data_IF_616322845818
#
_entry.id   IF_616322845818
#
_cell.length_a   1.000
_cell.length_b   1.000
_cell.length_c   1.000
_cell.angle_alpha   90.00
_cell.angle_beta   90.00
_cell.angle_gamma   90.00
#
_symmetry.space_group_name_H-M   'P 1'
#
loop_
_entity.id
_entity.type
_entity.pdbx_description
1 polymer ?
#
# COMPACT_ATOMS: atom_id res chain seq x y z
N UNK A 1 -23.08 4.46 17.72
CA UNK A 1 -23.31 3.64 16.71
C UNK A 1 -22.60 3.04 15.81
N UNK A 2 -21.91 4.01 15.16
CA UNK A 2 -20.77 4.47 14.28
C UNK A 2 -19.51 3.22 14.28
N UNK A 3 -18.91 3.00 15.55
CA UNK A 3 -17.65 2.33 15.88
C UNK A 3 -18.54 0.48 15.72
N UNK A 4 -19.77 0.75 16.48
CA UNK A 4 -20.00 -0.90 16.43
C UNK A 4 -20.48 -1.00 14.85
N UNK A 5 -20.51 -0.38 14.10
CA UNK A 5 -20.37 -0.83 12.50
C UNK A 5 -19.50 -1.26 12.31
N UNK A 6 -18.15 -0.44 11.99
CA UNK A 6 -17.40 -0.96 11.77
C UNK A 6 -16.81 -2.29 12.83
N UNK A 7 -17.11 -2.20 13.63
CA UNK A 7 -16.64 -3.59 14.59
C UNK A 7 -16.96 -4.61 14.03
N UNK A 8 -18.52 -4.41 13.44
CA UNK A 8 -19.19 -5.56 12.52
C UNK A 8 -19.09 -6.03 11.27
N UNK A 9 -18.24 -4.57 10.63
CA UNK A 9 -17.59 -5.24 9.32
C UNK A 9 -16.28 -5.51 9.70
N UNK A 10 -15.43 -5.57 10.74
CA UNK A 10 -14.24 -6.10 10.80
C UNK A 10 -14.37 -7.72 11.16
N UNK A 11 -15.66 -8.08 11.82
CA UNK A 11 -15.75 -9.06 11.93
C UNK A 11 -15.92 -10.16 10.65
N UNK A 12 -17.00 -9.40 9.35
CA UNK A 12 -17.86 -9.65 8.29
C UNK A 12 -16.50 -10.16 7.48
N UNK A 13 -15.32 -9.18 7.01
CA UNK A 13 -13.69 -9.30 6.79
C UNK A 13 -13.47 -10.65 6.89
N UNK A 14 -13.03 -11.18 8.51
CA UNK A 14 -12.49 -12.17 8.76
C UNK A 14 -13.38 -13.24 8.42
N UNK A 15 -14.97 -13.09 8.83
CA UNK A 15 -15.90 -14.84 8.29
C UNK A 15 -15.40 -14.49 6.80
N UNK A 16 -15.23 -14.04 5.82
CA UNK A 16 -15.43 -13.58 4.52
C UNK A 16 -14.13 -14.80 3.87
N UNK A 17 -13.23 -13.58 4.93
CA UNK A 17 -11.39 -14.59 4.60
C UNK A 17 -11.55 -16.26 5.19
N UNK A 18 -12.59 -16.66 5.71
CA UNK A 18 -12.42 -17.73 6.22
C UNK A 18 -13.22 -18.88 5.48
N UNK A 19 -14.54 -18.10 4.85
CA UNK A 19 -15.25 -18.74 4.24
C UNK A 19 -14.48 -18.91 2.57
N UNK A 20 -13.33 -18.15 2.58
CA UNK A 20 -13.08 -18.29 0.98
C UNK A 20 -11.18 -19.05 1.73
N UNK A 21 -11.36 -19.42 2.19
CA UNK A 21 -10.47 -20.26 2.88
C UNK A 21 -9.68 -21.57 1.98
N UNK A 22 -8.90 -22.08 2.07
CA UNK A 22 -8.53 -23.23 0.84
C UNK A 22 -8.77 -24.73 1.98
N UNK A 23 -8.32 -24.30 3.70
CA UNK A 23 -8.81 -25.55 4.68
C UNK A 23 -8.85 -24.96 5.43
N UNK A 24 -10.30 -24.57 5.86
CA UNK A 24 -11.48 -24.23 6.71
C UNK A 24 -10.90 -25.09 8.01
N UNK A 25 -11.03 -25.88 8.25
CA UNK A 25 -10.46 -27.15 9.54
C UNK A 25 -9.06 -26.48 9.95
N UNK A 26 -8.29 -26.43 8.86
CA UNK A 26 -6.97 -26.57 9.73
C UNK A 26 -6.43 -24.43 9.88
N UNK A 27 -6.90 -23.71 9.67
CA UNK A 27 -7.33 -22.57 10.43
C UNK A 27 -6.95 -22.54 11.57
N UNK A 28 -5.81 -22.21 12.04
CA UNK A 28 -5.32 -22.08 13.67
C UNK A 28 -6.21 -20.79 14.26
N UNK A 29 -6.68 -20.47 15.23
CA UNK A 29 -7.97 -19.38 16.09
C UNK A 29 -6.46 -18.32 16.38
N UNK A 30 -5.11 -18.58 17.03
CA UNK A 30 -4.41 -17.96 17.56
C UNK A 30 -3.95 -16.94 16.72
N UNK A 31 -3.21 -17.21 15.40
CA UNK A 31 -2.84 -16.17 14.54
C UNK A 31 -3.55 -15.16 14.14
N UNK A 32 -4.97 -15.35 13.91
CA UNK A 32 -5.99 -14.43 13.74
C UNK A 32 -6.27 -13.07 14.72
N UNK A 33 -6.45 -13.96 15.84
CA UNK A 33 -6.16 -13.17 17.52
C UNK A 33 -5.28 -12.97 17.30
N UNK A 34 -4.12 -12.75 17.67
CA UNK A 34 -2.99 -11.62 17.74
C UNK A 34 -2.80 -11.56 16.79
N UNK A 35 -3.30 -11.35 15.16
CA UNK A 35 -3.78 -10.08 14.25
C UNK A 35 -4.20 -8.56 14.42
N UNK A 36 -5.72 -9.14 15.20
CA UNK A 36 -6.50 -8.28 15.49
C UNK A 36 -6.44 -7.64 16.68
N UNK A 37 -5.70 -8.41 17.46
CA UNK A 37 -5.33 -7.14 18.89
C UNK A 37 -4.24 -6.77 18.60
N UNK A 38 -3.29 -6.98 17.83
CA UNK A 38 -1.77 -6.66 17.32
C UNK A 38 -1.82 -5.25 16.26
N UNK A 39 -3.71 -5.34 15.70
CA UNK A 39 -4.03 -4.63 14.69
C UNK A 39 -4.72 -3.02 15.78
N UNK A 40 -5.29 -3.44 16.41
CA UNK A 40 -6.09 -2.40 17.18
C UNK A 40 -5.51 -1.70 18.19
N UNK A 41 -4.08 -2.78 18.92
CA UNK A 41 -3.43 -2.06 19.81
C UNK A 41 -2.21 -1.29 19.03
N UNK A 42 -1.93 -1.74 17.54
CA UNK A 42 -0.82 -0.74 17.44
C UNK A 42 -1.95 0.45 16.51
N UNK A 43 -2.90 0.65 16.40
CA UNK A 43 -3.79 1.79 15.56
C UNK A 43 -3.88 2.41 17.10
N UNK A 44 -4.49 2.24 18.31
CA UNK A 44 -4.71 2.63 19.52
C UNK A 44 -3.27 3.71 19.83
N UNK A 45 -1.75 2.64 19.86
CA UNK A 45 -0.73 3.29 20.11
C UNK A 45 -0.54 4.45 19.13
N UNK A 46 -0.39 3.90 18.21
CA UNK A 46 0.10 5.54 16.95
C UNK A 46 -1.11 6.67 17.03
N UNK A 47 -2.33 6.43 17.59
CA UNK A 47 -3.26 7.62 16.88
C UNK A 47 -3.35 8.04 18.17
N UNK A 48 -3.47 7.26 19.42
CA UNK A 48 -3.82 8.17 20.75
C UNK A 48 -2.96 8.31 21.71
N UNK A 49 -1.66 7.62 20.99
CA UNK A 49 -0.19 8.55 22.25
C UNK A 49 0.28 9.37 21.41
N UNK A 50 0.42 10.52 22.29
CA UNK A 50 0.72 11.90 22.11
C UNK A 50 2.23 12.04 21.29
N UNK A 51 3.14 11.50 22.00
CA UNK A 51 4.40 10.98 21.89
C UNK A 51 4.45 10.66 20.73
N UNK A 52 3.84 9.60 19.90
CA UNK A 52 4.35 8.69 18.92
C UNK A 52 3.42 9.79 18.19
N UNK A 53 2.25 10.64 17.92
CA UNK A 53 1.47 11.15 17.40
C UNK A 53 2.51 12.35 16.69
N UNK A 54 2.98 12.70 17.70
CA UNK A 54 3.80 13.97 17.68
C UNK A 54 5.38 13.74 16.87
N UNK A 55 5.90 12.74 17.06
CA UNK A 55 6.77 12.37 16.51
C UNK A 55 6.52 12.04 14.64
N UNK A 56 5.55 11.63 14.68
CA UNK A 56 5.04 10.94 13.34
C UNK A 56 4.64 12.24 12.44
N UNK A 57 3.96 13.23 13.26
CA UNK A 57 3.84 14.39 12.80
C UNK A 57 4.69 15.63 12.22
N UNK A 58 6.21 15.46 13.22
CA UNK A 58 7.46 15.93 12.42
C UNK A 58 8.34 15.45 11.59
N UNK A 59 7.36 14.12 10.83
CA UNK A 59 7.93 13.77 9.67
C UNK A 59 7.10 14.33 8.70
N UNK A 60 6.17 15.48 8.39
CA UNK A 60 5.51 16.18 8.06
C UNK A 60 6.43 17.33 7.10
N UNK A 61 7.29 17.98 8.19
CA UNK A 61 8.44 18.76 8.08
C UNK A 61 9.43 18.58 6.91
N UNK A 62 9.98 17.01 7.34
CA UNK A 62 10.89 16.48 6.91
C UNK A 62 10.53 16.22 5.18
N UNK A 63 9.25 15.88 4.92
CA UNK A 63 8.47 15.45 3.89
C UNK A 63 8.31 17.00 3.15
N UNK A 64 8.09 18.18 4.17
CA UNK A 64 8.22 19.22 2.73
C UNK A 64 9.64 19.89 2.86
N UNK A 65 10.69 19.03 3.73
CA UNK A 65 12.06 19.78 2.78
C UNK A 65 12.61 19.02 1.66
N UNK A 66 11.98 17.56 1.96
CA UNK A 66 12.23 16.40 0.71
C UNK A 66 11.77 17.36 -0.74
N UNK A 67 10.42 17.46 -0.31
CA UNK A 67 9.81 18.28 -1.65
C UNK A 67 10.49 19.01 -2.08
N UNK A 68 10.39 20.10 -0.88
CA UNK A 68 11.39 21.28 -1.65
C UNK A 68 12.96 21.46 -2.37
N UNK A 69 13.46 20.30 -1.52
CA UNK A 69 15.00 20.02 -2.27
C UNK A 69 15.15 19.39 -3.82
N UNK A 70 13.63 18.26 -3.96
CA UNK A 70 13.30 17.71 -4.92
C UNK A 70 12.97 18.81 -6.00
N UNK A 71 11.90 19.25 -5.50
CA UNK A 71 11.44 21.15 -6.62
C UNK A 71 12.76 21.80 -6.89
N UNK A 72 13.51 21.64 -6.39
CA UNK A 72 15.13 22.34 -6.86
C UNK A 72 15.79 21.90 -7.44
N UNK A 73 16.02 20.27 -7.44
CA UNK A 73 16.49 19.74 -8.80
C UNK A 73 15.71 19.36 -9.72
N UNK A 74 14.57 19.08 -9.88
CA UNK A 74 13.51 19.13 -11.24
C UNK A 74 13.71 20.37 -11.94
N UNK A 75 13.94 21.55 -11.25
CA UNK A 75 13.30 22.60 -11.50
C UNK A 75 14.85 23.40 -12.42
N UNK A 76 15.78 23.05 -11.57
CA UNK A 76 17.09 23.07 -12.47
C UNK A 76 17.22 22.46 -13.47
N UNK A 77 17.19 20.52 -13.68
CA UNK A 77 16.87 20.25 -14.80
C UNK A 77 15.66 20.09 -15.63
N UNK A 78 14.37 20.50 -15.47
CA UNK A 78 13.76 20.49 -16.53
C UNK A 78 13.00 22.11 -16.41
N UNK A 79 13.56 23.23 -15.67
CA UNK A 79 13.14 24.66 -15.87
C UNK A 79 11.94 24.39 -14.95
N UNK A 80 10.64 25.62 -15.52
CA UNK A 80 9.26 25.44 -15.51
C UNK A 80 8.58 24.12 -15.40
N UNK A 81 8.88 23.28 -15.86
CA UNK A 81 8.42 21.81 -16.41
C UNK A 81 8.06 20.84 -15.06
N UNK A 82 9.11 21.62 -14.23
CA UNK A 82 10.27 20.79 -12.87
C UNK A 82 9.42 21.44 -11.41
N UNK A 83 8.82 22.73 -11.83
CA UNK A 83 8.18 23.82 -10.51
C UNK A 83 9.18 24.98 -10.52
N UNK A 84 10.03 25.53 -11.91
CA UNK A 84 10.62 26.40 -11.48
C UNK A 84 9.79 27.39 -12.17
N UNK A 85 10.56 28.86 -11.93
CA UNK A 85 9.51 30.12 -12.41
C UNK A 85 8.67 29.74 -13.59
N UNK A 86 7.25 30.23 -14.20
CA UNK A 86 6.97 30.26 -15.43
C UNK A 86 6.75 31.14 -16.10
N UNK A 87 7.27 30.88 -17.82
CA UNK A 87 7.70 32.04 -18.61
C UNK A 87 5.88 32.82 -18.94
N UNK A 88 5.06 32.26 -18.44
CA UNK A 88 3.59 32.62 -18.45
C UNK A 88 3.01 32.35 -17.78
N UNK A 89 1.20 33.56 -17.21
CA UNK A 89 0.54 33.58 -16.38
C UNK A 89 -0.18 32.41 -16.36
N UNK A 90 -0.09 32.00 -15.06
CA UNK A 90 -1.67 30.35 -14.80
C UNK A 90 -3.13 31.05 -15.45
N UNK A 91 -3.86 30.02 -16.19
CA UNK A 91 -4.89 30.48 -15.74
C UNK A 91 -6.09 30.31 -14.83
N UNK A 92 -5.54 29.53 -13.46
CA UNK A 92 -5.74 29.29 -12.26
C UNK A 92 -4.24 28.81 -11.99
N UNK A 93 -4.30 28.63 -10.56
CA UNK A 93 -3.41 28.29 -9.84
C UNK A 93 -3.40 26.39 -9.52
N UNK A 94 -2.19 25.93 -10.05
CA UNK A 94 -1.63 24.33 -10.11
C UNK A 94 -2.21 24.61 -11.86
N UNK A 95 -2.55 24.96 -12.60
CA UNK A 95 -2.61 24.49 -14.18
C UNK A 95 -1.41 24.32 -14.84
N UNK A 96 -0.42 24.70 -14.26
CA UNK A 96 1.00 24.63 -14.86
C UNK A 96 1.52 22.95 -13.99
N UNK A 97 0.54 22.76 -13.17
CA UNK A 97 1.25 20.87 -12.26
C UNK A 97 1.49 19.79 -13.35
N UNK A 98 2.50 19.29 -13.75
CA UNK A 98 2.78 18.39 -14.35
C UNK A 98 3.12 16.97 -13.42
N UNK A 99 2.50 16.13 -12.83
CA UNK A 99 2.80 14.82 -12.49
C UNK A 99 4.27 14.40 -12.48
N UNK A 100 4.62 13.99 -14.03
CA UNK A 100 5.92 13.27 -14.18
C UNK A 100 7.12 14.28 -13.51
N UNK A 101 6.88 15.53 -13.92
CA UNK A 101 8.04 16.27 -13.55
C UNK A 101 8.32 16.99 -12.10
N UNK A 102 7.09 17.40 -11.36
CA UNK A 102 6.76 17.47 -10.20
C UNK A 102 7.05 16.81 -8.70
N UNK A 103 5.84 15.86 -9.21
CA UNK A 103 5.86 14.75 -8.27
C UNK A 103 6.29 13.75 -8.27
N UNK A 104 6.44 12.94 -9.15
CA UNK A 104 7.26 11.73 -9.52
C UNK A 104 8.42 11.67 -8.70
N UNK A 105 9.57 12.78 -9.48
CA UNK A 105 11.15 12.37 -9.45
C UNK A 105 11.13 12.48 -8.02
N UNK A 106 10.17 12.93 -6.62
CA UNK A 106 10.79 12.83 -5.72
C UNK A 106 10.67 11.34 -5.21
N UNK A 107 10.06 10.10 -5.80
CA UNK A 107 10.56 9.11 -5.73
C UNK A 107 11.85 8.56 -5.97
N UNK A 108 12.75 8.72 -6.73
CA UNK A 108 14.25 8.53 -6.94
C UNK A 108 15.07 9.23 -6.04
N UNK A 109 14.59 11.04 -5.65
CA UNK A 109 15.15 11.13 -4.09
C UNK A 109 14.85 10.42 -3.04
N UNK A 110 13.88 10.13 -2.82
CA UNK A 110 13.46 9.38 -1.37
C UNK A 110 14.39 7.52 -1.75
N UNK A 111 14.14 7.31 -2.77
CA UNK A 111 15.26 5.78 -3.30
C UNK A 111 16.36 5.95 -2.88
N UNK A 112 17.30 6.91 -3.48
CA UNK A 112 18.72 7.31 -3.08
C UNK A 112 18.57 7.38 -1.78
N UNK A 113 17.91 8.33 -1.12
CA UNK A 113 17.83 8.66 0.70
C UNK A 113 17.66 6.83 1.62
N UNK A 114 16.58 6.28 0.94
CA UNK A 114 16.67 4.12 1.90
C UNK A 114 18.00 3.93 1.27
N UNK A 115 18.46 3.77 0.56
CA UNK A 115 19.77 3.35 -0.28
C UNK A 115 20.53 3.66 0.85
N UNK A 116 21.13 5.00 0.85
CA UNK A 116 21.46 5.47 2.43
C UNK A 116 21.56 5.20 3.36
N UNK A 117 20.18 4.95 3.66
CA UNK A 117 19.45 4.41 5.66
C UNK A 117 19.92 3.33 5.88
N UNK A 118 19.89 1.87 4.43
CA UNK A 118 20.92 0.54 4.44
C UNK A 118 21.95 0.84 4.49
N UNK A 119 22.53 1.75 3.98
CA UNK A 119 24.23 1.63 3.67
C UNK A 119 24.68 1.72 5.34
N UNK A 120 24.37 3.37 5.77
CA UNK A 120 24.39 3.25 7.37
C UNK A 120 23.69 2.14 8.36
N UNK A 121 23.02 1.57 7.82
CA UNK A 121 22.28 0.16 8.81
C UNK A 121 21.40 0.82 9.75
N UNK A 122 21.13 2.26 9.50
CA UNK A 122 19.66 2.77 10.77
C UNK A 122 18.54 2.13 9.90
N UNK A 123 18.37 1.85 8.78
CA UNK A 123 16.79 1.10 8.14
C UNK A 123 17.02 -0.57 8.76
N UNK A 124 18.00 -1.41 8.40
CA UNK A 124 18.50 -2.98 8.57
C UNK A 124 17.66 -3.13 10.13
N UNK A 125 18.26 -2.05 11.14
CA UNK A 125 17.98 -2.01 12.55
C UNK A 125 16.87 -1.75 12.91
N UNK A 126 16.03 -0.70 12.20
CA UNK A 126 14.17 -0.47 12.24
C UNK A 126 13.54 -1.92 11.86
N UNK A 127 13.94 -2.37 10.58
CA UNK A 127 13.17 -3.80 9.87
C UNK A 127 13.96 -4.53 10.71
N UNK A 128 14.87 -4.85 11.38
CA UNK A 128 14.92 -6.08 12.11
C UNK A 128 14.13 -6.06 13.57
N UNK A 129 14.12 -4.70 14.47
CA UNK A 129 13.19 -4.75 15.35
C UNK A 129 11.76 -5.45 14.89
N UNK A 130 10.96 -4.97 13.98
CA UNK A 130 9.70 -5.12 13.78
C UNK A 130 9.56 -6.79 13.10
N UNK A 131 10.39 -6.93 12.54
CA UNK A 131 10.77 -8.72 12.24
C UNK A 131 10.35 -9.70 13.36
N UNK A 132 11.64 -9.16 14.18
CA UNK A 132 11.44 -9.93 15.72
C UNK A 132 9.87 -10.19 16.63
N UNK A 133 9.68 -8.76 16.36
CA UNK A 133 8.53 -8.55 16.73
C UNK A 133 7.02 -9.40 16.24
N UNK A 134 7.37 -9.65 15.11
CA UNK A 134 6.50 -10.06 13.99
C UNK A 134 6.50 -12.00 14.32
N UNK A 135 7.92 -12.44 14.11
CA UNK A 135 8.39 -13.77 14.59
C UNK A 135 7.42 -14.04 16.09
N UNK A 136 7.93 -13.46 16.66
CA UNK A 136 7.61 -13.94 18.26
C UNK A 136 6.31 -13.71 18.39
N UNK A 137 5.33 -12.97 17.85
CA UNK A 137 3.67 -12.57 18.10
C UNK A 137 3.27 -13.77 17.22
N UNK A 138 3.64 -13.86 15.85
CA UNK A 138 2.85 -14.90 15.20
C UNK A 138 3.54 -16.03 15.03
N UNK A 139 4.37 -16.61 15.25
CA UNK A 139 5.35 -17.68 15.69
C UNK A 139 5.84 -18.07 14.03
N UNK A 140 6.02 -17.12 13.03
CA UNK A 140 6.14 -17.19 11.77
C UNK A 140 7.64 -17.56 11.72
N UNK A 141 8.57 -18.12 10.66
CA UNK A 141 9.56 -18.09 10.51
C UNK A 141 10.55 -16.85 10.20
N UNK A 142 11.89 -16.47 9.98
CA UNK A 142 12.81 -15.42 10.41
C UNK A 142 12.77 -14.59 8.69
N UNK A 143 12.79 -15.63 7.69
CA UNK A 143 12.55 -15.03 6.35
C UNK A 143 11.61 -14.48 6.22
N UNK A 144 10.24 -14.83 6.88
CA UNK A 144 8.86 -14.43 6.82
C UNK A 144 8.65 -13.25 7.42
N UNK A 145 9.29 -13.28 8.69
CA UNK A 145 8.92 -11.95 9.83
C UNK A 145 9.71 -11.05 8.91
N UNK A 146 11.50 -11.01 8.12
CA UNK A 146 11.93 -10.40 7.88
C UNK A 146 11.31 -9.48 6.14
N UNK A 147 10.76 -10.13 5.57
CA UNK A 147 10.34 -9.98 4.38
C UNK A 147 8.95 -9.20 4.47
N UNK A 148 7.98 -9.36 5.76
CA UNK A 148 6.61 -9.39 6.25
C UNK A 148 7.23 -7.50 7.07
N UNK A 149 8.12 -7.27 7.43
CA UNK A 149 8.83 -6.25 8.29
C UNK A 149 9.00 -5.38 7.52
N UNK A 150 10.12 -5.69 6.33
CA UNK A 150 10.76 -5.07 5.14
C UNK A 150 9.64 -4.43 4.06
N UNK A 151 8.63 -4.97 3.75
CA UNK A 151 7.32 -4.68 3.22
C UNK A 151 7.04 -3.17 3.41
N UNK A 152 6.71 -2.53 4.75
CA UNK A 152 6.58 -1.47 5.18
C UNK A 152 7.29 -0.49 4.71
N UNK A 153 8.78 -0.66 4.21
CA UNK A 153 9.71 0.57 3.51
C UNK A 153 10.16 0.14 1.90
N UNK A 154 9.86 -0.93 1.51
CA UNK A 154 10.14 -1.47 0.57
C UNK A 154 9.07 -2.12 -0.23
N UNK A 155 8.73 -2.09 -2.11
CA UNK A 155 8.19 -2.68 -2.18
C UNK A 155 7.90 -3.97 -2.09
N UNK A 156 6.71 -4.59 -2.62
CA UNK A 156 6.57 -6.19 -2.62
C UNK A 156 7.45 -7.10 -3.41
N UNK A 157 8.45 -6.18 -4.57
CA UNK A 157 8.98 -6.91 -5.23
C UNK A 157 10.67 -7.30 -4.76
N UNK A 158 11.08 -5.95 -3.86
CA UNK A 158 11.76 -5.48 -3.26
C UNK A 158 12.06 -6.46 -1.97
N UNK A 159 11.26 -6.44 -1.46
CA UNK A 159 11.66 -7.21 0.21
C UNK A 159 11.94 -8.22 -0.22
N UNK A 160 11.22 -9.45 -0.56
CA UNK A 160 11.74 -10.67 -1.35
C UNK A 160 13.12 -11.14 -1.08
N UNK A 161 13.52 -9.89 -2.06
CA UNK A 161 15.46 -10.02 -2.27
C UNK A 161 15.87 -9.96 -0.89
N UNK A 162 15.81 -10.14 0.04
CA UNK A 162 16.57 -9.85 1.28
C UNK A 162 16.33 -11.27 2.02
N UNK A 163 15.45 -11.57 1.38
CA UNK A 163 15.09 -13.56 1.86
C UNK A 163 15.28 -14.61 0.78
N UNK A 164 15.69 -13.97 -0.36
CA UNK A 164 16.24 -14.90 -1.47
C UNK A 164 16.21 -16.36 -1.32
N UNK A 165 17.21 -16.43 -0.38
CA UNK A 165 17.91 -17.99 -0.18
C UNK A 165 16.79 -18.93 0.34
N UNK A 166 15.85 -17.95 0.99
CA UNK A 166 14.73 -18.90 1.38
C UNK A 166 13.69 -18.86 1.19
N UNK A 167 13.05 -18.19 0.10
CA UNK A 167 12.32 -17.91 -0.45
C UNK A 167 11.35 -19.40 -1.42
N UNK A 168 12.57 -20.03 -2.05
CA UNK A 168 12.09 -21.91 -2.24
C UNK A 168 11.50 -22.61 -1.36
N UNK A 169 12.12 -22.32 -0.14
CA UNK A 169 11.93 -23.03 1.20
C UNK A 169 10.56 -22.99 1.73
N UNK A 170 9.99 -21.82 1.64
CA UNK A 170 8.81 -21.34 2.40
C UNK A 170 7.82 -22.55 1.59
N UNK A 171 6.83 -22.77 2.96
CA UNK A 171 5.75 -23.89 2.06
C UNK A 171 4.70 -22.56 1.79
N UNK A 172 3.59 -23.46 1.06
CA UNK A 172 2.50 -22.44 0.85
C UNK A 172 1.76 -21.44 0.98
N UNK A 173 1.26 -21.79 2.49
CA UNK A 173 0.78 -20.21 3.23
C UNK A 173 1.79 -19.57 3.43
N UNK A 174 3.33 -19.48 4.04
CA UNK A 174 4.36 -18.58 4.20
C UNK A 174 4.64 -17.97 2.59
N UNK A 175 4.91 -18.06 2.13
CA UNK A 175 4.80 -17.54 0.43
C UNK A 175 3.27 -17.14 0.50
N UNK A 176 2.16 -17.29 1.10
CA UNK A 176 0.92 -16.36 0.69
C UNK A 176 0.85 -15.37 1.37
N UNK A 177 1.79 -15.60 3.21
CA UNK A 177 2.08 -14.41 3.69
C UNK A 177 2.53 -13.32 3.07
N UNK A 178 4.02 -13.94 2.44
CA UNK A 178 4.51 -12.74 1.81
C UNK A 178 3.91 -12.07 0.68
N UNK A 179 3.34 -12.92 0.06
CA UNK A 179 2.27 -12.23 -1.37
C UNK A 179 1.46 -11.21 -0.82
N UNK A 180 0.44 -11.49 0.63
CA UNK A 180 -0.77 -11.19 1.26
C UNK A 180 -0.08 -9.76 1.60
N UNK A 181 1.04 -9.93 2.68
CA UNK A 181 1.81 -8.57 2.83
C UNK A 181 2.09 -7.44 2.54
N UNK A 182 2.63 -7.89 1.01
CA UNK A 182 2.92 -7.05 -0.04
C UNK A 182 1.87 -6.19 -0.60
N UNK A 183 0.50 -6.60 -1.13
CA UNK A 183 -0.86 -6.44 -1.40
C UNK A 183 -1.19 -5.42 -0.49
N UNK A 184 -0.57 -5.54 0.73
CA UNK A 184 -1.52 -4.89 1.53
C UNK A 184 -0.87 -3.65 2.43
N UNK A 185 0.15 -3.58 1.85
CA UNK A 185 1.18 -2.81 2.45
C UNK A 185 1.58 -0.99 0.84
N UNK A 186 2.20 -0.13 1.45
CA UNK A 186 3.05 0.41 0.23
C UNK A 186 4.30 0.23 0.55
N UNK A 187 5.18 0.76 -0.53
CA UNK A 187 6.52 1.27 -0.49
C UNK A 187 6.48 2.31 0.43
N UNK A 188 7.77 2.87 1.26
CA UNK A 188 8.07 3.86 1.89
C UNK A 188 8.23 4.85 0.63
N UNK A 189 8.94 4.57 -0.43
CA UNK A 189 9.39 5.42 -1.39
C UNK A 189 8.18 6.08 -1.93
N UNK A 190 7.14 4.89 -2.29
CA UNK A 190 5.84 5.94 -2.64
C UNK A 190 5.23 6.56 -1.62
N UNK A 191 5.12 5.66 -0.41
CA UNK A 191 4.27 6.38 0.28
C UNK A 191 4.60 8.11 0.59
N UNK A 192 5.32 8.69 0.74
CA UNK A 192 5.66 10.25 0.35
C UNK A 192 5.41 11.08 -0.46
N UNK A 193 5.09 10.47 -1.54
CA UNK A 193 4.27 10.16 -2.83
C UNK A 193 2.97 10.94 -2.39
N UNK A 194 2.69 9.75 -1.98
CA UNK A 194 0.58 10.01 -1.43
C UNK A 194 0.73 10.75 -0.57
N UNK A 195 1.86 10.69 0.50
CA UNK A 195 1.80 11.89 1.78
C UNK A 195 1.34 13.45 0.80
N UNK A 196 2.03 13.63 -0.12
CA UNK A 196 2.22 15.15 -0.98
C UNK A 196 0.61 15.54 -1.25
N UNK A 197 -0.23 13.95 -2.24
CA UNK A 197 -1.54 14.63 -2.61
C UNK A 197 -2.19 14.79 -1.60
N UNK A 198 -2.60 14.16 -0.22
CA UNK A 198 -2.91 14.03 0.68
C UNK A 198 -2.83 14.80 1.60
N UNK A 199 -1.73 15.56 1.53
CA UNK A 199 -1.68 16.93 2.67
C UNK A 199 -2.04 17.84 2.60
N UNK A 200 -3.56 18.44 1.05
CA UNK A 200 -4.03 19.59 1.32
C UNK A 200 -5.46 18.96 1.80
N UNK A 201 -6.10 18.05 2.35
CA UNK A 201 -7.34 17.75 2.13
C UNK A 201 -7.25 16.52 3.53
N UNK A 202 -5.87 16.21 4.17
CA UNK A 202 -5.87 14.95 5.60
C UNK A 202 -4.78 15.55 6.37
N UNK A 203 -5.29 16.31 7.69
CA UNK A 203 -4.49 17.32 8.38
C UNK A 203 -3.46 15.41 8.62
N UNK A 204 -2.14 15.63 8.69
CA UNK A 204 -0.93 14.70 9.51
C UNK A 204 -0.99 13.81 8.29
N UNK A 205 -1.44 13.66 7.04
CA UNK A 205 -1.53 12.60 6.00
C UNK A 205 -0.48 11.56 6.08
N UNK A 206 0.47 12.49 6.49
CA UNK A 206 1.76 11.03 6.31
C UNK A 206 1.81 10.10 7.52
N UNK A 207 1.51 10.62 8.84
CA UNK A 207 1.28 10.38 10.11
C UNK A 207 0.00 8.59 10.05
N UNK A 208 -1.01 9.16 9.14
CA UNK A 208 -1.81 8.26 8.78
C UNK A 208 -1.80 7.51 7.76
N UNK A 209 -0.48 7.31 6.42
CA UNK A 209 -0.21 6.89 5.67
C UNK A 209 0.83 5.57 6.30
N UNK A 210 1.54 5.91 7.05
CA UNK A 210 2.70 4.95 8.36
C UNK A 210 1.79 4.12 9.04
N UNK A 211 0.87 4.30 9.44
CA UNK A 211 0.13 4.36 10.76
C UNK A 211 -0.43 2.87 9.73
N UNK A 212 -1.15 3.82 8.65
CA UNK A 212 -1.79 2.33 7.69
C UNK A 212 -1.24 0.96 7.20
N UNK A 213 0.56 1.80 7.02
CA UNK A 213 1.10 0.84 6.58
C UNK A 213 1.40 -0.32 7.60
N UNK A 214 2.12 0.17 8.86
CA UNK A 214 2.71 -0.72 9.83
C UNK A 214 0.82 -1.70 10.56
N UNK A 215 -0.09 -0.87 10.75
CA UNK A 215 -1.25 -1.72 11.36
C UNK A 215 -1.86 -2.88 10.31
N UNK A 216 -1.54 -2.67 8.60
CA UNK A 216 -1.94 -3.63 7.75
C UNK A 216 -1.44 -4.99 7.75
N UNK A 217 0.31 -4.82 8.31
CA UNK A 217 1.25 -5.95 8.19
C UNK A 217 0.09 -7.06 9.06
N UNK A 218 -0.12 -6.56 10.39
CA UNK A 218 -0.65 -7.74 10.91
C UNK A 218 -1.93 -8.49 10.83
N UNK A 219 -2.91 -7.62 10.16
CA UNK A 219 -3.91 -7.47 9.40
C UNK A 219 -3.47 -8.93 8.04
N UNK A 220 -2.81 -8.43 7.53
CA UNK A 220 -1.90 -9.44 6.17
C UNK A 220 -2.06 -11.24 6.54
N UNK A 221 -0.72 -10.51 7.67
CA UNK A 221 -0.52 -12.33 8.29
C UNK A 221 -1.90 -13.13 8.60
N UNK A 222 -2.83 -12.43 9.69
CA UNK A 222 -3.79 -13.00 9.77
C UNK A 222 -4.97 -13.63 8.72
N UNK A 223 -5.60 -12.83 7.51
CA UNK A 223 -5.77 -13.16 6.76
C UNK A 223 -5.21 -13.77 6.20
N UNK A 224 -4.02 -13.58 5.38
CA UNK A 224 -3.23 -15.05 5.03
C UNK A 224 -3.24 -16.13 5.67
N UNK A 225 -2.89 -16.25 7.03
CA UNK A 225 -3.05 -17.50 7.42
C UNK A 225 -4.38 -18.10 8.03
N UNK A 226 -5.45 -17.73 7.54
CA UNK A 226 -7.06 -17.89 7.44
C UNK A 226 -6.98 -18.42 5.73
N UNK A 227 -7.03 -17.65 4.60
CA UNK A 227 -7.19 -17.98 3.35
C UNK A 227 -6.17 -18.99 3.10
N UNK A 228 -5.25 -19.45 3.25
CA UNK A 228 -4.06 -20.20 2.88
C UNK A 228 -3.71 -20.10 4.22
N UNK A 229 -3.89 -21.73 5.13
CA UNK A 229 -3.30 -22.03 6.25
C UNK A 229 -2.13 -22.85 5.90
N UNK A 230 -0.76 -23.04 7.02
CA UNK A 230 0.12 -23.60 6.78
C UNK A 230 0.16 -24.98 6.43
N UNK A 231 1.22 -25.60 5.88
CA UNK A 231 0.93 -26.86 6.08
C UNK A 231 2.33 -27.54 6.69
N UNK A 232 3.07 -26.84 7.60
CA UNK A 232 4.51 -27.34 8.18
C UNK A 232 4.78 -26.79 9.18
N UNK A 233 6.22 -26.99 10.23
CA UNK A 233 6.53 -25.68 11.03
C UNK A 233 7.16 -24.57 10.26
N UNK A 234 7.59 -23.39 11.16
CA UNK A 234 7.80 -22.04 10.31
C UNK A 234 9.61 -21.96 9.63
N UNK A 235 9.51 -21.91 8.25
CA UNK A 235 11.16 -22.48 7.74
C UNK A 235 12.13 -21.29 8.53
N UNK A 236 12.71 -21.87 8.93
CA UNK A 236 14.02 -21.67 9.87
C UNK A 236 14.82 -20.72 8.90
N UNK A 237 15.42 -19.78 10.12
CA UNK A 237 16.50 -19.01 9.04
C UNK A 237 16.81 -17.68 9.36
N UNK A 238 18.35 -17.08 9.85
CA UNK A 238 18.35 -15.89 10.00
C UNK A 238 18.67 -15.13 8.77
N UNK A 239 17.93 -13.79 8.56
CA UNK A 239 18.38 -13.15 7.75
C UNK A 239 18.61 -11.32 7.45
N UNK A 240 19.58 -11.25 7.05
CA UNK A 240 19.63 -9.56 7.42
C UNK A 240 19.36 -8.43 6.43
N UNK A 241 19.27 -7.39 6.71
CA UNK A 241 19.34 -6.27 5.29
C UNK A 241 20.38 -5.80 5.42
N UNK A 242 21.53 -6.63 4.02
CA UNK A 242 22.42 -6.03 3.58
C UNK A 242 22.59 -4.95 2.78
N UNK A 243 23.03 -3.93 2.71
CA UNK A 243 23.77 -2.76 1.72
C UNK A 243 24.69 -3.70 0.39
N UNK A 244 24.30 -3.93 -0.92
CA UNK A 244 25.13 -4.05 -1.35
C UNK A 244 26.33 -3.14 -1.62
N UNK A 245 26.33 -1.58 -1.34
CA UNK A 245 27.22 -0.42 -1.89
C UNK A 245 28.17 -0.64 -1.00
N UNK A 246 29.56 0.35 -1.98
CA UNK A 246 30.98 0.01 -1.52
C UNK A 246 31.20 0.97 -0.24
N UNK A 247 30.29 2.08 -0.40
CA UNK A 247 30.64 3.15 0.46
C UNK A 247 29.24 4.70 -0.05
N UNK A 248 29.70 5.31 0.86
CA UNK A 248 28.16 5.95 0.54
C UNK A 248 27.20 6.64 -0.83
N UNK A 249 28.58 7.21 -1.73
CA UNK A 249 28.36 7.57 -3.05
C UNK A 249 28.12 6.35 -3.39
N UNK A 250 28.61 5.36 -3.68
CA UNK A 250 27.77 3.87 -4.16
C UNK A 250 26.47 3.91 -3.99
N UNK A 251 26.20 3.76 -2.56
CA UNK A 251 24.69 3.99 -2.01
C UNK A 251 23.64 4.90 -2.47
N UNK A 252 24.47 6.17 -3.10
CA UNK A 252 23.38 6.81 -3.48
C UNK A 252 23.59 6.58 -4.86
N UNK A 253 24.27 6.72 -5.84
CA UNK A 253 24.15 6.07 -7.16
C UNK A 253 23.50 4.88 -7.19
N UNK A 254 23.38 4.16 -6.34
CA UNK A 254 22.55 2.75 -6.26
C UNK A 254 21.19 2.94 -6.11
N UNK A 255 20.77 3.69 -5.28
CA UNK A 255 19.41 4.22 -5.00
C UNK A 255 18.71 5.13 -5.93
N UNK A 256 19.87 5.88 -7.04
CA UNK A 256 19.32 6.96 -7.84
C UNK A 256 18.79 5.76 -8.96
N UNK A 257 19.97 4.90 -9.43
CA UNK A 257 19.00 4.05 -10.65
C UNK A 257 18.19 3.80 -10.10
N UNK A 258 17.95 3.21 -8.91
CA UNK A 258 16.44 1.84 -8.55
C UNK A 258 15.42 3.36 -9.08
N UNK A 259 15.78 4.24 -7.68
CA UNK A 259 14.43 5.27 -8.14
C UNK A 259 14.29 5.29 -9.78
N UNK A 260 15.01 5.29 -10.40
CA UNK A 260 15.13 6.11 -11.88
C UNK A 260 14.02 5.09 -12.27
N UNK A 261 14.63 3.74 -12.01
CA UNK A 261 14.00 2.72 -12.41
C UNK A 261 12.27 2.72 -11.87
N UNK A 262 11.54 2.98 -10.56
CA UNK A 262 10.74 2.95 -10.23
C UNK A 262 9.66 4.24 -11.08
N UNK A 263 10.74 4.99 -11.12
CA UNK A 263 10.33 6.19 -11.80
C UNK A 263 9.34 6.25 -12.94
N UNK A 264 10.15 5.19 -13.95
CA UNK A 264 9.82 4.97 -15.49
C UNK A 264 9.02 4.54 -15.59
N UNK A 265 8.63 3.08 -14.33
CA UNK A 265 7.70 2.21 -14.56
C UNK A 265 6.56 2.48 -14.09
N UNK A 266 6.25 3.61 -13.37
CA UNK A 266 5.37 4.27 -12.59
C UNK A 266 4.74 4.91 -13.52
N UNK A 267 5.40 6.02 -14.54
CA UNK A 267 4.83 6.57 -15.60
C UNK A 267 4.35 5.57 -16.65
N UNK A 268 5.16 4.84 -17.04
CA UNK A 268 4.69 3.44 -18.28
C UNK A 268 3.47 3.47 -17.90
N UNK A 269 3.15 2.73 -16.80
CA UNK A 269 1.57 2.07 -16.28
C UNK A 269 1.22 2.92 -15.86
N UNK A 270 1.11 4.31 -15.70
CA UNK A 270 0.26 5.01 -15.54
C UNK A 270 -0.64 5.35 -16.85
N UNK A 271 0.46 5.81 -17.88
CA UNK A 271 0.30 5.64 -19.26
C UNK A 271 -0.65 4.57 -19.91
N UNK A 272 -0.45 3.38 -19.73
CA UNK A 272 -0.60 2.36 -19.98
C UNK A 272 -2.50 1.36 -19.65
N UNK A 273 -2.47 1.72 -18.05
CA UNK A 273 -3.47 1.37 -17.24
C UNK A 273 -4.91 2.28 -17.52
N UNK A 274 -4.15 3.52 -17.76
CA UNK A 274 -5.25 5.03 -17.73
C UNK A 274 -5.99 4.35 -19.37
N UNK A 275 -5.34 4.38 -20.42
CA UNK A 275 -5.33 3.84 -21.95
C UNK A 275 -6.45 2.95 -21.89
N UNK A 276 -5.84 2.14 -21.35
CA UNK A 276 -6.68 0.46 -21.16
C UNK A 276 -8.11 0.90 -20.38
N UNK A 277 -8.66 1.29 -19.32
CA UNK A 277 -9.66 1.85 -18.84
C UNK A 277 -10.48 2.82 -19.51
N UNK A 278 -9.46 3.81 -20.12
CA UNK A 278 -10.58 4.52 -21.07
C UNK A 278 -10.65 3.68 -21.96
N UNK A 279 -10.62 2.44 -23.00
CA UNK A 279 -10.16 2.12 -23.69
C UNK A 279 -11.82 0.65 -23.63
N UNK A 280 -11.67 0.64 -22.09
CA UNK A 280 -13.02 -0.39 -21.68
C UNK A 280 -14.21 0.29 -21.51
N UNK A 281 -14.08 1.74 -20.85
CA UNK A 281 -14.92 2.58 -20.68
C UNK A 281 -15.44 3.40 -21.97
N UNK A 282 -14.86 3.35 -23.22
CA UNK A 282 -15.78 3.20 -24.36
C UNK A 282 -16.70 2.39 -24.91
N UNK A 283 -16.10 1.11 -24.80
CA UNK A 283 -16.59 -0.22 -24.99
C UNK A 283 -17.95 0.16 -24.20
N UNK A 284 -17.41 0.16 -22.56
CA UNK A 284 -18.77 -0.09 -21.95
C UNK A 284 -20.18 1.15 -21.98
N UNK A 285 -19.44 2.40 -22.91
CA UNK A 285 -20.37 3.58 -23.47
C UNK A 285 -21.20 3.32 -24.14
N UNK A 286 -20.93 2.03 -25.21
CA UNK A 286 -21.77 1.27 -26.05
C UNK A 286 -22.98 0.98 -25.50
N UNK A 287 -23.01 0.46 -24.37
CA UNK A 287 -24.55 -0.02 -23.55
C UNK A 287 -25.25 0.43 -23.28
N UNK A 288 -26.12 0.65 -23.77
CA UNK A 288 -27.34 0.91 -22.75
C UNK A 288 -26.76 2.43 -21.25
N UNK A 289 -27.14 3.32 -21.05
CA UNK A 289 -26.74 3.43 -19.68
C UNK A 289 -27.69 3.25 -18.55
N UNK A 290 -27.14 3.06 -17.12
CA UNK A 290 -27.63 2.50 -16.01
C UNK A 290 -27.80 3.13 -15.11
N UNK A 291 -29.00 4.36 -15.02
CA UNK A 291 -29.76 5.14 -14.75
C UNK A 291 -29.45 6.39 -15.79
N UNK A 292 -28.82 7.63 -14.96
CA UNK A 292 -28.38 8.78 -15.77
C UNK A 292 -27.16 9.04 -16.34
N UNK A 293 -26.20 7.64 -15.72
CA UNK A 293 -24.66 7.86 -16.45
C UNK A 293 -24.44 6.85 -17.25
N UNK A 294 -23.43 7.16 -18.31
CA UNK A 294 -22.93 6.29 -19.32
C UNK A 294 -21.92 4.70 -18.09
N UNK A 295 -22.24 3.42 -18.26
CA UNK A 295 -21.76 2.86 -17.89
C UNK A 295 -20.00 2.80 -17.84
N UNK A 296 -19.17 2.62 -16.70
CA UNK A 296 -17.77 2.64 -16.99
C UNK A 296 -17.10 1.56 -15.70
N UNK A 297 -16.41 1.43 -15.94
CA UNK A 297 -15.12 0.84 -14.86
C UNK A 297 -15.67 1.09 -13.40
N UNK A 298 -15.39 2.23 -13.48
CA UNK A 298 -15.26 2.81 -12.25
C UNK A 298 -16.79 3.00 -11.57
N UNK A 299 -17.81 3.26 -12.56
CA UNK A 299 -19.33 2.59 -11.95
C UNK A 299 -19.41 1.47 -11.32
N UNK A 300 -18.86 0.19 -12.25
CA UNK A 300 -19.36 -0.96 -11.83
C UNK A 300 -18.79 -1.34 -10.60
N UNK A 301 -17.43 -0.93 -11.11
CA UNK A 301 -16.81 -1.20 -9.12
C UNK A 301 -16.97 -0.40 -8.13
N UNK A 302 -17.49 0.57 -8.24
CA UNK A 302 -18.35 1.85 -7.31
C UNK A 302 -19.45 0.87 -6.94
N UNK A 303 -20.31 0.44 -7.40
CA UNK A 303 -21.12 -0.23 -6.95
C UNK A 303 -20.79 -1.97 -6.26
N UNK A 304 -20.27 -1.99 -6.93
CA UNK A 304 -19.58 -3.45 -6.23
C UNK A 304 -18.95 -2.99 -4.78
N UNK A 305 -18.25 -1.99 -5.10
CA UNK A 305 -17.13 -1.41 -3.65
C UNK A 305 -18.17 -0.85 -2.59
N UNK A 306 -19.37 -0.22 -2.76
CA UNK A 306 -20.47 0.26 -2.32
C UNK A 306 -20.63 -0.20 -0.81
N UNK A 307 -21.42 -1.17 -1.13
CA UNK A 307 -21.42 -2.52 0.28
C UNK A 307 -20.42 -2.35 0.99
N UNK A 308 -19.23 -2.61 0.34
CA UNK A 308 -18.17 -3.28 1.14
C UNK A 308 -17.70 -1.88 1.77
N UNK A 309 -17.85 -0.45 1.55
CA UNK A 309 -16.80 0.15 2.24
C UNK A 309 -17.98 0.67 2.78
N UNK A 310 -19.33 0.52 2.82
CA UNK A 310 -20.30 0.67 3.53
C UNK A 310 -20.60 0.16 4.87
N UNK A 311 -20.01 -1.37 5.08
CA UNK A 311 -19.70 -2.82 5.67
C UNK A 311 -18.78 -2.15 6.70
N UNK A 312 -17.62 -1.31 6.47
CA UNK A 312 -16.28 -1.08 6.93
C UNK A 312 -16.50 0.18 7.97
N UNK A 313 -17.65 1.20 8.01
CA UNK A 313 -18.28 1.80 8.67
C UNK A 313 -18.28 3.12 8.07
N UNK A 314 -18.35 2.99 6.49
CA UNK A 314 -18.95 4.38 5.42
C UNK A 314 -20.22 4.56 5.69
N UNK A 315 -21.17 5.77 6.01
CA UNK A 315 -22.45 5.84 6.03
C UNK A 315 -23.08 5.62 4.45
N UNK A 316 -24.03 4.85 4.36
CA UNK A 316 -24.43 4.57 2.76
C UNK A 316 -24.43 5.54 2.03
N UNK A 317 -25.40 7.20 2.03
CA UNK A 317 -25.24 8.50 1.37
C UNK A 317 -23.68 8.74 1.17
N UNK A 318 -22.24 8.54 1.69
CA UNK A 318 -21.01 8.29 1.59
C UNK A 318 -20.35 7.51 0.88
N UNK A 319 -20.93 6.18 0.74
CA UNK A 319 -21.00 4.76 0.09
C UNK A 319 -20.47 4.73 -1.42
N UNK A 320 -21.10 5.84 -2.28
CA UNK A 320 -21.15 5.86 -3.49
C UNK A 320 -19.87 6.37 -3.71
N UNK A 321 -19.13 7.41 -3.60
CA UNK A 321 -17.99 8.39 -3.65
C UNK A 321 -16.88 6.81 -3.15
N UNK A 322 -17.05 6.52 -1.47
CA UNK A 322 -15.99 6.07 -1.30
C UNK A 322 -15.84 4.86 -1.89
N UNK A 323 -16.90 3.88 -2.66
CA UNK A 323 -16.92 2.82 -3.32
C UNK A 323 -16.31 3.23 -4.72
N UNK A 324 -16.39 4.17 -5.46
CA UNK A 324 -15.51 4.28 -6.88
C UNK A 324 -14.49 4.69 -6.31
N UNK A 325 -13.99 4.98 -5.31
CA UNK A 325 -12.22 5.65 -4.77
C UNK A 325 -11.46 3.89 -5.01
N UNK A 326 -12.28 3.23 -4.53
CA UNK A 326 -11.91 1.58 -3.92
C UNK A 326 -11.51 0.43 -5.52
N UNK A 327 -12.95 1.65 -5.77
CA UNK A 327 -12.57 0.58 -7.49
C UNK A 327 -11.77 1.39 -8.11
N UNK A 328 -11.43 2.29 -8.23
CA UNK A 328 -10.36 2.90 -9.20
C UNK A 328 -9.18 2.39 -8.45
N UNK A 329 -8.99 2.10 -7.03
CA UNK A 329 -7.74 1.69 -6.38
C UNK A 329 -7.83 0.35 -7.37
N UNK A 330 -8.39 -0.73 -6.99
CA UNK A 330 -7.99 -2.12 -7.67
C UNK A 330 -8.43 -2.10 -8.85
N UNK A 331 -9.05 -1.74 -9.75
CA UNK A 331 -9.01 -1.06 -11.27
C UNK A 331 -7.41 -1.13 -11.70
N UNK A 332 -7.10 0.22 -11.38
CA UNK A 332 -5.88 1.01 -11.76
C UNK A 332 -4.98 0.93 -10.80
N UNK A 333 -4.75 1.60 -9.77
CA UNK A 333 -3.81 1.88 -8.30
C UNK A 333 -4.57 2.67 -7.67
N UNK A 334 -3.91 2.46 -6.37
CA UNK A 334 -3.96 3.46 -5.38
C UNK A 334 -3.19 4.79 -5.21
N UNK A 335 -2.10 5.01 -6.39
CA UNK A 335 -1.66 6.12 -6.92
C UNK A 335 -2.73 7.68 -7.25
N UNK A 336 -3.49 6.66 -7.87
CA UNK A 336 -4.83 7.40 -9.22
C UNK A 336 -5.89 7.62 -7.80
N UNK A 337 -6.19 6.50 -7.16
CA UNK A 337 -6.63 6.82 -5.85
C UNK A 337 -6.78 7.95 -5.36
N UNK A 338 -5.66 8.27 -4.91
CA UNK A 338 -5.21 9.24 -4.02
C UNK A 338 -5.23 10.48 -4.08
N UNK A 339 -4.90 10.72 -6.13
CA UNK A 339 -5.26 11.97 -6.91
C UNK A 339 -6.68 12.10 -7.00
N UNK A 340 -7.53 11.13 -7.30
CA UNK A 340 -9.13 11.82 -7.29
C UNK A 340 -9.46 11.64 -5.80
N UNK A 341 -8.72 11.08 -4.50
CA UNK A 341 -9.20 11.33 -3.27
C UNK A 341 -9.02 13.25 -3.02
N UNK A 342 -7.76 13.41 -3.22
CA UNK A 342 -7.46 14.88 -3.20
C UNK A 342 -7.97 15.75 -3.72
N UNK A 343 -9.02 15.23 -4.73
CA UNK A 343 -9.88 16.24 -5.36
C UNK A 343 -10.99 16.44 -4.52
N UNK A 344 -11.45 15.69 -3.87
CA UNK A 344 -13.05 15.27 -3.95
C UNK A 344 -13.24 17.05 -2.79
N UNK A 345 -14.40 17.33 -3.05
CA UNK A 345 -15.09 18.28 -2.17
C UNK A 345 -15.06 18.16 -0.90
N UNK A 346 -14.72 19.28 0.01
CA UNK A 346 -15.06 18.40 1.45
C UNK A 346 -16.23 18.33 2.22
N UNK A 347 -17.26 18.50 1.58
CA UNK A 347 -18.57 17.46 1.52
C UNK A 347 -19.09 16.46 1.33
N UNK A 348 -18.11 16.52 0.55
CA UNK A 348 -18.46 14.95 -0.06
C UNK A 348 -18.46 13.37 0.68
N UNK A 349 -17.49 13.84 1.79
CA UNK A 349 -17.35 12.83 2.86
C UNK A 349 -16.81 13.06 3.78
N UNK A 350 -17.54 12.91 5.38
CA UNK A 350 -17.32 13.13 6.51
C UNK A 350 -16.20 12.46 7.16
N UNK A 351 -15.22 13.63 7.92
CA UNK A 351 -13.87 13.44 8.26
C UNK A 351 -13.48 12.00 8.75
N UNK A 352 -14.44 11.62 9.32
CA UNK A 352 -14.67 9.78 9.71
C UNK A 352 -14.15 9.01 8.35
N UNK A 353 -15.13 9.41 7.96
CA UNK A 353 -15.35 8.44 6.49
C UNK A 353 -13.82 8.80 5.57
N UNK A 354 -13.18 10.03 5.29
CA UNK A 354 -12.21 10.11 4.83
C UNK A 354 -10.99 9.60 5.65
N UNK A 355 -11.21 8.99 6.74
CA UNK A 355 -10.01 8.75 7.84
C UNK A 355 -10.21 7.15 7.24
N UNK A 356 -11.32 6.44 7.29
CA UNK A 356 -11.57 5.11 6.97
C UNK A 356 -11.25 4.80 5.65
N UNK A 357 -11.52 5.70 4.47
CA UNK A 357 -11.00 5.22 3.12
C UNK A 357 -9.10 6.02 2.84
N UNK A 358 -8.96 6.74 3.40
CA UNK A 358 -7.61 6.76 3.44
C UNK A 358 -6.46 5.95 3.91
N UNK A 359 -7.20 4.94 4.99
CA UNK A 359 -6.68 3.86 5.40
C UNK A 359 -6.88 2.37 4.30
N UNK A 360 -8.57 2.30 3.96
CA UNK A 360 -8.36 1.67 2.71
C UNK A 360 -7.53 1.85 1.48
N UNK A 361 -7.48 2.61 1.58
CA UNK A 361 -6.84 2.81 0.08
C UNK A 361 -5.56 2.55 0.29
N UNK A 362 -4.95 2.67 1.36
CA UNK A 362 -3.40 2.28 1.86
C UNK A 362 -2.66 0.85 1.69
N UNK A 363 -2.43 0.14 0.11
CA UNK A 363 -2.02 -1.10 -0.37
C UNK A 363 -2.04 -1.56 -1.31
N UNK A 364 -0.92 -2.03 -2.07
CA UNK A 364 -0.71 -2.39 -3.63
C UNK A 364 -1.62 -3.49 -4.02
N UNK A 365 -3.02 -3.71 -3.62
CA UNK A 365 -4.35 -4.32 -3.73
C UNK A 365 -4.59 -3.88 -5.04
N UNK A 366 -3.98 -4.01 -6.49
CA UNK A 366 -4.85 -3.85 -7.14
C UNK A 366 -4.30 -4.72 -8.81
N UNK A 367 -5.10 -5.06 -10.11
CA UNK A 367 -4.54 -5.31 -10.71
C UNK A 367 -3.28 -5.53 -11.72
N UNK A 368 -2.83 -4.13 -11.81
CA UNK A 368 -1.38 -4.27 -12.06
C UNK A 368 -0.41 -4.77 -11.09
N UNK A 369 -0.79 -4.93 -10.18
CA UNK A 369 -0.05 -5.57 -8.78
C UNK A 369 -0.17 -7.32 -9.20
N UNK A 370 -0.66 -7.61 -9.46
CA UNK A 370 -0.63 -9.17 -9.81
C UNK A 370 0.69 -9.33 -10.98
N UNK A 371 0.38 -8.57 -12.10
CA UNK A 371 1.67 -8.67 -13.10
C UNK A 371 3.00 -8.33 -12.18
N UNK A 372 3.23 -7.56 -11.32
CA UNK A 372 4.49 -7.07 -10.47
C UNK A 372 4.68 -7.89 -9.42
N UNK A 373 3.61 -8.76 -9.07
CA UNK A 373 3.80 -10.35 -7.97
C UNK A 373 4.44 -11.36 -8.65
N UNK A 374 3.76 -11.00 -9.76
CA UNK A 374 3.86 -12.44 -10.26
C UNK A 374 5.52 -12.81 -11.49
N UNK A 375 5.69 -11.64 -11.82
CA UNK A 375 6.99 -11.47 -12.61
C UNK A 375 8.40 -11.20 -11.45
N UNK A 376 8.32 -10.44 -10.33
CA UNK A 376 9.23 -10.11 -9.59
C UNK A 376 9.61 -11.31 -8.98
N UNK A 377 8.36 -11.79 -8.32
CA UNK A 377 8.93 -13.75 -7.22
C UNK A 377 9.10 -14.91 -8.64
N UNK A 378 8.79 -15.07 -9.98
CA UNK A 378 8.92 -15.96 -10.82
C UNK A 378 10.51 -15.32 -11.02
N UNK A 379 11.25 -14.22 -11.00
CA UNK A 379 12.18 -14.28 -11.13
C UNK A 379 13.10 -14.76 -10.37
N UNK A 380 12.82 -14.47 -8.74
CA UNK A 380 13.88 -15.25 -7.76
C UNK A 380 13.08 -16.59 -7.51
N UNK A 381 12.23 -16.91 -7.89
CA UNK A 381 12.03 -18.42 -7.84
C UNK A 381 11.57 -18.97 -9.36
N UNK A 382 12.32 -19.32 -10.30
CA UNK A 382 11.98 -19.62 -11.57
C UNK A 382 10.91 -20.78 -11.60
N UNK A 383 11.84 -21.58 -10.85
CA UNK A 383 10.77 -23.23 -10.35
C UNK A 383 9.12 -23.19 -9.41
N UNK A 384 8.99 -22.38 -8.91
CA UNK A 384 7.66 -22.21 -8.19
C UNK A 384 6.64 -20.95 -9.22
N UNK A 385 7.43 -20.83 -10.50
CA UNK A 385 6.30 -19.49 -11.12
C UNK A 385 4.96 -19.94 -11.09
N UNK A 386 4.37 -21.51 -11.54
CA UNK A 386 3.00 -21.57 -11.34
C UNK A 386 1.97 -21.59 -10.20
N UNK A 387 2.89 -21.76 -8.93
CA UNK A 387 2.38 -21.86 -7.68
C UNK A 387 2.55 -19.96 -6.99
N UNK A 388 3.08 -19.29 -7.86
CA UNK A 388 3.06 -17.99 -7.49
C UNK A 388 1.67 -17.65 -8.19
N UNK A 389 1.48 -17.58 -9.70
CA UNK A 389 0.78 -17.40 -10.48
C UNK A 389 -0.46 -17.57 -9.70
N UNK A 390 -0.64 -19.11 -9.39
CA UNK A 390 -2.07 -19.20 -9.09
C UNK A 390 -2.49 -18.69 -7.69
N UNK A 391 -1.36 -18.45 -6.80
CA UNK A 391 -1.76 -17.78 -5.36
C UNK A 391 -2.57 -16.09 -5.52
N UNK A 392 -1.47 -15.39 -7.04
CA UNK A 392 -1.62 -14.32 -6.88
C UNK A 392 -3.21 -13.37 -6.58
N UNK A 393 -4.25 -14.33 -7.14
CA UNK A 393 -5.73 -13.51 -7.32
C UNK A 393 -6.14 -13.76 -5.96
N UNK A 394 -5.87 -14.79 -5.11
CA UNK A 394 -6.03 -15.03 -3.97
C UNK A 394 -5.50 -13.54 -2.99
N UNK A 395 -3.80 -13.27 -3.14
CA UNK A 395 -3.66 -12.58 -2.57
C UNK A 395 -4.00 -11.09 -2.94
N UNK A 396 -4.51 -10.69 -4.31
CA UNK A 396 -5.03 -9.68 -4.21
C UNK A 396 -6.13 -9.21 -3.64
N UNK A 397 -6.96 -10.45 -3.26
CA UNK A 397 -8.30 -10.81 -2.15
C UNK A 397 -8.08 -10.23 -0.99
N UNK A 398 -7.03 -11.22 -0.43
CA UNK A 398 -6.22 -11.09 0.64
C UNK A 398 -6.05 -9.93 1.49
N UNK A 399 -5.22 -9.08 0.45
CA UNK A 399 -4.73 -7.73 0.15
C UNK A 399 -5.32 -7.01 0.93
N UNK A 400 -6.99 -6.79 -0.52
CA UNK A 400 -7.92 -5.59 -0.28
C UNK A 400 -9.09 -6.11 1.21
N UNK A 401 -8.58 -7.41 1.50
CA UNK A 401 -9.53 -7.53 2.90
C UNK A 401 -8.32 -6.85 3.56
N UNK A 402 -7.41 -6.84 3.64
CA UNK A 402 -6.34 -6.28 5.07
C UNK A 402 -6.51 -5.30 4.99
N UNK A 403 -6.68 -4.39 3.78
CA UNK A 403 -6.63 -2.70 3.88
C UNK A 403 -7.84 -2.33 4.58
N UNK A 404 -8.95 -3.17 3.91
CA UNK A 404 -10.12 -2.68 4.32
C UNK A 404 -10.21 -3.21 5.95
N UNK A 405 -9.54 -4.45 6.70
CA UNK A 405 -10.00 -4.56 7.69
C UNK A 405 -9.09 -3.44 8.61
N UNK A 406 -8.01 -2.42 7.78
CA UNK A 406 -7.00 -1.55 8.33
C UNK A 406 -8.27 0.23 8.12
N UNK A 407 -9.35 -0.07 7.36
CA UNK A 407 -9.91 1.10 7.20
C UNK A 407 -11.40 0.88 8.35
N UNK A 408 -11.62 -0.26 8.84
CA UNK A 408 -12.62 -0.82 9.55
C UNK A 408 -11.67 -0.61 11.38
N UNK A 409 -10.33 -0.93 11.41
CA UNK A 409 -10.34 -0.77 12.70
C UNK A 409 -10.27 0.69 13.20
N UNK A 410 -9.70 1.67 12.25
CA UNK A 410 -9.66 3.57 12.30
C UNK A 410 -11.07 3.37 12.57
N UNK A 411 -12.04 2.90 12.08
CA UNK A 411 -13.34 3.22 12.58
C UNK A 411 -13.94 3.24 13.43
N UNK A 412 -13.11 2.13 13.83
CA UNK A 412 -13.40 1.72 15.71
C UNK A 412 -12.89 2.77 16.48
N UNK A 413 -11.63 3.11 16.44
CA UNK A 413 -10.33 3.84 16.96
C UNK A 413 -10.90 5.34 17.09
#
# INVERSE_FOLDING_TARGET
>A
MEQLHSAVGLIAIFALAWALSEDRRAVGLRVPLVGIVLQIGLALLMLNVAVLRDAVASLNTLIQALQSATTAGTALVFGYLGGGPLPFAESFPGAAFILAFQALPLVIVVSALTSVLIHLKILPWIVRGFAVLLERAFGVGGPVGLVTAANVFFGMVEAPIFARDYLRKLDRGELFMVMTTGMATIAGTVLVLYASFIAPVVENGIGHLITASIISVPAAIALAAIMVPRSGPPTPGETDLVSPAMNLMDAIAQGTEQGLKLFLSIIAMLVVMVALVSLVDAILGLLPPFGDQPLSLGAIFGWIFRPVVWLIGIPWEEAGEAGRLMGIKTALNELIAYLEFSKLPPEALSERSRLILLYALCGFANFGSLGIIIGGLATLMPDRRGEVAGLAPKSLVAGTLATLSTGAVVGIV
#
